data_IF_539167048737
#
_entry.id   IF_539167048737
#
_cell.length_a   1.000
_cell.length_b   1.000
_cell.length_c   1.000
_cell.angle_alpha   90.00
_cell.angle_beta   90.00
_cell.angle_gamma   90.00
#
_symmetry.space_group_name_H-M   'P 1'
#
loop_
_entity.id
_entity.type
_entity.pdbx_description
1 polymer ?
#
# COMPACT_ATOMS: atom_id res chain seq x y z
N UNK A 1 15.54 -11.95 -25.39
CA UNK A 1 15.70 -13.85 -25.25
C UNK A 1 14.51 -13.86 -23.95
N UNK A 2 13.76 -14.77 -23.80
CA UNK A 2 12.84 -14.59 -23.00
C UNK A 2 13.59 -15.21 -21.35
N UNK A 3 12.61 -14.33 -19.96
CA UNK A 3 12.93 -14.72 -19.08
C UNK A 3 13.89 -15.66 -18.50
N UNK A 4 12.87 -16.98 -18.90
CA UNK A 4 13.25 -18.52 -19.24
C UNK A 4 14.53 -18.65 -19.41
N UNK A 5 14.72 -18.72 -20.95
CA UNK A 5 16.15 -18.86 -21.54
C UNK A 5 17.00 -17.78 -20.56
N UNK A 6 17.09 -16.70 -20.25
CA UNK A 6 18.15 -16.33 -19.43
C UNK A 6 18.38 -17.08 -18.12
N UNK A 7 17.08 -17.74 -17.38
CA UNK A 7 17.47 -18.54 -16.14
C UNK A 7 18.08 -19.49 -16.85
N UNK A 8 17.27 -20.04 -17.44
CA UNK A 8 18.25 -21.36 -17.77
C UNK A 8 20.19 -21.08 -18.05
N UNK A 9 20.50 -20.51 -18.25
CA UNK A 9 21.88 -19.59 -19.11
C UNK A 9 22.64 -19.59 -17.83
N UNK A 10 22.02 -19.00 -16.53
CA UNK A 10 22.54 -18.02 -15.40
C UNK A 10 22.13 -19.04 -14.00
N UNK A 11 22.83 -18.60 -13.18
CA UNK A 11 22.41 -19.33 -11.71
C UNK A 11 22.17 -18.73 -10.89
N UNK A 12 21.74 -17.63 -11.52
CA UNK A 12 20.63 -16.48 -10.73
C UNK A 12 20.07 -15.34 -11.60
N UNK A 13 18.99 -15.03 -10.98
CA UNK A 13 18.26 -13.55 -11.61
C UNK A 13 17.68 -12.68 -10.76
N UNK A 14 17.89 -12.01 -10.99
CA UNK A 14 16.93 -10.63 -10.40
C UNK A 14 15.90 -9.73 -10.72
N UNK A 15 14.63 -10.31 -10.34
CA UNK A 15 13.54 -10.08 -11.23
C UNK A 15 13.02 -8.61 -10.53
N UNK A 16 12.28 -7.50 -10.46
CA UNK A 16 11.40 -6.85 -10.11
C UNK A 16 10.21 -7.12 -9.87
N UNK A 17 9.26 -6.35 -9.24
CA UNK A 17 7.98 -6.90 -8.95
C UNK A 17 7.05 -6.58 -9.78
N UNK A 18 7.40 -6.40 -11.48
CA UNK A 18 6.61 -5.98 -12.27
C UNK A 18 7.00 -7.49 -13.28
N UNK A 19 7.84 -8.06 -12.88
CA UNK A 19 8.28 -9.56 -13.52
C UNK A 19 7.64 -10.50 -13.27
N UNK A 20 6.72 -11.51 -14.05
CA UNK A 20 6.31 -12.21 -13.90
C UNK A 20 7.09 -13.87 -13.49
N UNK A 21 7.16 -14.38 -12.21
CA UNK A 21 8.24 -15.77 -12.06
C UNK A 21 7.37 -16.48 -12.15
N UNK A 22 6.48 -17.28 -13.65
CA UNK A 22 6.20 -18.68 -12.96
C UNK A 22 6.57 -19.56 -13.52
N UNK A 23 5.74 -21.04 -13.29
CA UNK A 23 6.15 -22.70 -13.08
C UNK A 23 7.29 -22.41 -13.69
N UNK A 24 7.00 -22.22 -15.16
CA UNK A 24 7.40 -22.26 -16.63
C UNK A 24 8.94 -21.77 -16.28
N UNK A 25 9.26 -20.48 -15.85
CA UNK A 25 10.31 -19.83 -15.77
C UNK A 25 10.98 -20.56 -14.93
N UNK A 26 10.40 -20.91 -13.65
CA UNK A 26 11.65 -21.60 -12.55
C UNK A 26 11.77 -22.65 -13.45
N UNK A 27 11.08 -24.02 -13.95
CA UNK A 27 11.23 -25.05 -14.42
C UNK A 27 12.44 -24.93 -15.55
N UNK A 28 12.53 -23.98 -16.03
CA UNK A 28 13.95 -23.62 -17.15
C UNK A 28 14.63 -23.18 -16.43
N UNK A 29 14.80 -22.42 -15.82
CA UNK A 29 15.91 -22.65 -14.27
C UNK A 29 16.57 -24.13 -13.84
N UNK A 30 15.78 -24.26 -13.21
CA UNK A 30 16.15 -25.62 -12.45
C UNK A 30 16.44 -26.79 -13.17
N UNK A 31 16.33 -26.96 -14.89
CA UNK A 31 16.56 -27.86 -15.98
C UNK A 31 18.04 -27.09 -16.37
N UNK A 32 18.45 -26.37 -16.52
CA UNK A 32 19.54 -25.30 -16.42
C UNK A 32 20.51 -25.06 -15.13
N UNK A 33 21.06 -24.08 -15.40
CA UNK A 33 22.16 -23.46 -14.15
C UNK A 33 21.11 -22.76 -12.71
N UNK A 34 19.85 -22.38 -13.10
CA UNK A 34 19.66 -21.21 -11.98
C UNK A 34 19.52 -22.30 -10.81
N UNK A 35 19.78 -21.32 -9.86
CA UNK A 35 19.61 -21.49 -8.57
C UNK A 35 19.27 -20.74 -7.50
N UNK A 36 18.91 -19.21 -7.95
CA UNK A 36 18.53 -18.37 -6.90
C UNK A 36 17.40 -17.16 -8.01
N UNK A 37 16.45 -17.17 -7.22
CA UNK A 37 16.17 -15.61 -7.74
C UNK A 37 16.17 -14.52 -6.66
N UNK A 38 16.55 -13.85 -7.00
CA UNK A 38 17.09 -12.68 -5.75
C UNK A 38 16.01 -11.14 -6.08
N UNK A 39 14.90 -11.22 -5.58
CA UNK A 39 13.90 -10.34 -5.82
C UNK A 39 14.13 -9.58 -5.07
N UNK A 40 14.35 -7.91 -6.69
CA UNK A 40 14.60 -7.03 -6.19
C UNK A 40 13.48 -6.16 -5.67
N UNK A 41 13.03 -6.54 -4.48
CA UNK A 41 11.64 -5.80 -3.78
C UNK A 41 11.11 -6.88 -2.24
N UNK A 42 10.55 -5.95 -1.45
CA UNK A 42 9.75 -7.05 -0.62
C UNK A 42 8.46 -8.14 -0.43
N UNK A 43 7.45 -7.32 -1.72
CA UNK A 43 6.79 -8.27 -2.05
C UNK A 43 7.44 -9.86 -3.13
N UNK A 44 6.94 -10.74 -2.98
CA UNK A 44 7.21 -11.60 -3.70
C UNK A 44 6.18 -12.18 -4.45
N UNK A 45 4.75 -12.04 -5.09
CA UNK A 45 3.34 -12.30 -4.90
C UNK A 45 3.56 -12.53 -6.46
N UNK A 46 4.57 -11.86 -7.03
CA UNK A 46 4.90 -12.00 -8.73
C UNK A 46 5.79 -13.43 -9.17
N UNK A 47 5.91 -14.32 -7.74
CA UNK A 47 6.90 -15.79 -7.65
C UNK A 47 5.97 -16.44 -7.50
N UNK A 48 6.12 -17.20 -8.55
CA UNK A 48 5.47 -18.83 -7.93
C UNK A 48 6.30 -19.78 -6.75
N UNK A 49 6.01 -19.11 -5.62
CA UNK A 49 7.12 -19.97 -4.49
C UNK A 49 7.03 -21.56 -4.24
N UNK A 50 5.73 -21.93 -4.32
CA UNK A 50 5.21 -23.47 -4.63
C UNK A 50 6.36 -24.01 -5.50
N UNK A 51 6.37 -23.65 -6.70
CA UNK A 51 7.04 -24.07 -8.39
C UNK A 51 8.99 -24.22 -7.47
N UNK A 52 8.73 -22.73 -6.68
CA UNK A 52 10.56 -22.39 -6.58
C UNK A 52 11.04 -23.43 -5.71
N UNK A 53 10.42 -24.13 -4.51
CA UNK A 53 10.56 -25.09 -3.40
C UNK A 53 10.38 -26.04 -4.03
N UNK A 54 9.53 -26.81 -4.99
CA UNK A 54 9.18 -28.09 -5.54
C UNK A 54 10.87 -28.16 -6.38
N UNK A 55 11.35 -26.96 -7.18
CA UNK A 55 12.73 -27.18 -7.65
C UNK A 55 13.90 -27.10 -7.18
N UNK A 56 13.91 -26.95 -5.80
CA UNK A 56 15.04 -26.41 -5.17
C UNK A 56 15.56 -25.42 -5.09
N UNK A 57 15.07 -23.99 -5.69
CA UNK A 57 15.29 -22.89 -6.05
C UNK A 57 15.29 -22.02 -4.80
N UNK A 58 16.48 -21.36 -4.82
CA UNK A 58 16.07 -20.27 -3.53
C UNK A 58 15.43 -18.81 -4.05
N UNK A 59 14.24 -18.20 -2.86
CA UNK A 59 14.41 -17.12 -3.01
C UNK A 59 14.26 -16.25 -1.96
N UNK A 60 15.21 -15.20 -2.71
CA UNK A 60 15.54 -14.16 -1.85
C UNK A 60 14.57 -12.56 -1.71
N UNK A 61 14.60 -12.08 -0.83
CA UNK A 61 13.79 -10.42 -1.09
C UNK A 61 14.81 -9.26 -0.17
N UNK A 62 14.48 -8.11 -0.13
CA UNK A 62 14.80 -7.12 0.60
C UNK A 62 14.28 -6.14 1.67
N UNK A 63 13.60 -7.15 2.78
CA UNK A 63 12.87 -7.07 3.86
C UNK A 63 13.58 -5.59 4.45
N UNK A 64 12.98 -4.39 4.88
CA UNK A 64 13.23 -3.35 6.02
C UNK A 64 14.29 -2.11 4.93
N UNK A 65 14.47 -2.51 4.08
CA UNK A 65 15.22 -1.47 3.27
C UNK A 65 14.35 -0.15 2.32
N UNK A 66 12.79 -0.19 2.22
CA UNK A 66 12.27 0.70 2.15
C UNK A 66 10.98 1.60 2.95
N UNK A 67 11.24 0.94 4.38
CA UNK A 67 10.02 0.52 5.18
C UNK A 67 9.89 2.62 5.47
N UNK A 68 10.88 3.31 5.37
CA UNK A 68 10.41 4.66 5.57
C UNK A 68 10.08 5.20 4.62
N UNK A 69 11.04 5.26 3.85
CA UNK A 69 10.79 5.61 2.43
C UNK A 69 9.60 5.70 1.64
N UNK A 70 8.43 4.22 1.84
CA UNK A 70 7.11 4.03 1.61
C UNK A 70 6.44 4.70 2.66
N UNK A 71 6.83 4.43 3.70
CA UNK A 71 5.66 5.13 5.29
C UNK A 71 5.68 6.88 4.86
N UNK A 72 7.24 7.08 4.35
CA UNK A 72 7.02 8.93 4.26
C UNK A 72 6.47 9.02 2.65
N UNK A 73 5.79 8.32 1.37
CA UNK A 73 5.43 8.22 0.89
C UNK A 73 3.90 8.64 0.88
N UNK A 74 3.58 7.68 1.86
CA UNK A 74 2.59 7.46 2.47
C UNK A 74 1.69 8.02 3.00
N UNK A 75 2.20 9.24 4.10
CA UNK A 75 2.28 10.64 4.28
C UNK A 75 2.24 11.81 3.76
N UNK A 76 2.90 11.63 2.73
CA UNK A 76 3.08 12.67 1.31
C UNK A 76 1.58 12.54 0.91
N UNK A 77 1.17 11.67 0.44
CA UNK A 77 -0.03 11.34 0.05
C UNK A 77 -1.22 11.83 1.16
N UNK A 78 -1.18 11.30 2.06
CA UNK A 78 -2.38 11.99 2.94
C UNK A 78 -2.15 13.90 3.22
N UNK A 79 -1.27 14.08 3.13
CA UNK A 79 -0.85 15.64 3.28
C UNK A 79 -1.20 16.14 1.41
N UNK A 80 -0.88 15.70 0.97
CA UNK A 80 -1.54 16.20 -0.21
C UNK A 80 -2.69 16.15 -0.62
N UNK A 81 -3.54 15.22 -0.34
CA UNK A 81 -4.91 15.31 -0.47
C UNK A 81 -5.92 16.10 0.53
N UNK A 82 -5.47 15.83 1.72
CA UNK A 82 -5.46 17.04 2.84
C UNK A 82 -5.46 18.19 2.87
N UNK A 83 -4.61 18.56 1.81
CA UNK A 83 -4.44 20.45 1.82
C UNK A 83 -4.41 20.75 0.28
N UNK A 84 -4.86 19.83 -0.66
CA UNK A 84 -5.15 20.00 -2.14
C UNK A 84 -4.10 20.42 -2.40
N UNK A 85 -2.79 19.75 -2.37
CA UNK A 85 -1.68 20.31 -2.94
C UNK A 85 -1.28 19.83 -4.57
N UNK A 86 -1.72 19.03 -4.83
CA UNK A 86 -1.77 18.68 -6.20
C UNK A 86 -2.51 19.69 -7.45
N UNK A 87 -3.87 19.71 -6.56
CA UNK A 87 -4.23 21.11 -7.53
C UNK A 87 -4.05 22.30 -7.28
N UNK A 88 -3.19 22.59 -6.28
CA UNK A 88 -2.86 23.79 -6.08
C UNK A 88 -1.28 24.18 -7.10
N UNK A 89 -0.66 22.95 -6.64
CA UNK A 89 0.55 22.77 -7.81
C UNK A 89 0.23 23.12 -9.61
N UNK A 90 -0.90 21.83 -10.10
CA UNK A 90 -1.66 22.56 -11.23
C UNK A 90 -1.82 24.02 -11.71
N UNK A 91 -2.39 24.36 -10.89
CA UNK A 91 -3.18 26.13 -11.01
C UNK A 91 -1.43 26.87 -11.12
N UNK A 92 -0.67 26.63 -10.04
CA UNK A 92 0.44 27.19 -10.15
C UNK A 92 0.96 26.98 -11.54
N UNK A 93 1.32 26.01 -12.21
CA UNK A 93 1.82 25.25 -13.58
C UNK A 93 0.90 25.84 -14.49
N UNK A 94 0.09 25.86 -14.35
CA UNK A 94 -1.03 26.32 -15.45
C UNK A 94 -1.14 28.24 -15.72
N UNK A 95 -0.34 28.74 -14.86
CA UNK A 95 -0.24 30.38 -14.68
C UNK A 95 -1.64 30.56 -14.38
N UNK A 96 -2.67 30.10 -13.36
CA UNK A 96 -3.90 30.60 -13.02
C UNK A 96 -3.98 31.17 -11.81
N UNK A 97 -3.04 30.77 -10.82
CA UNK A 97 -2.99 31.75 -9.79
C UNK A 97 -3.08 32.92 -9.56
N UNK A 98 -3.64 33.22 -9.02
CA UNK A 98 -4.43 35.10 -8.99
C UNK A 98 -3.79 35.61 -7.25
N UNK A 99 -3.18 34.84 -6.61
CA UNK A 99 -2.77 35.34 -5.70
C UNK A 99 -3.30 34.56 -4.47
N UNK A 100 -2.85 35.22 -2.97
CA UNK A 100 -3.65 34.60 -1.80
C UNK A 100 -5.16 35.03 -1.78
N UNK A 101 -5.93 33.53 -1.49
CA UNK A 101 -7.98 33.86 -1.41
C UNK A 101 -8.00 33.36 -0.33
N UNK A 102 -8.93 33.85 0.54
CA UNK A 102 -9.32 33.15 2.19
C UNK A 102 -9.69 31.63 2.11
N UNK A 103 -10.44 31.46 0.98
CA UNK A 103 -11.29 30.08 1.20
C UNK A 103 -11.02 29.56 -0.41
N UNK A 104 -9.82 30.34 -0.87
CA UNK A 104 -9.05 29.29 -1.62
C UNK A 104 -8.75 27.98 -1.85
N UNK A 105 -8.71 26.68 -2.24
CA UNK A 105 -8.05 25.34 -2.25
C UNK A 105 -7.67 25.28 -0.16
N UNK A 106 -9.30 25.49 0.39
CA UNK A 106 -9.50 25.31 1.51
C UNK A 106 -8.97 23.44 1.96
N UNK A 107 -8.31 23.36 2.73
CA UNK A 107 -7.98 21.82 2.78
C UNK A 107 -8.59 21.13 4.09
N UNK A 108 -8.25 20.52 4.58
CA UNK A 108 -8.70 19.96 6.24
C UNK A 108 -6.89 19.52 6.73
N UNK A 109 -7.09 19.36 8.01
CA UNK A 109 -6.07 19.10 8.95
C UNK A 109 -6.11 17.65 9.30
N UNK A 110 -4.68 17.20 9.77
CA UNK A 110 -4.73 15.83 10.50
C UNK A 110 -5.23 16.10 11.79
N UNK A 111 -4.84 17.11 12.04
CA UNK A 111 -5.23 16.89 13.70
C UNK A 111 -6.57 15.96 14.36
N UNK A 112 -6.20 15.44 15.32
CA UNK A 112 -7.39 14.75 15.73
C UNK A 112 -7.78 13.81 14.85
N UNK A 113 -8.09 13.87 13.22
CA UNK A 113 -8.44 12.95 12.63
C UNK A 113 -8.14 11.45 12.77
N UNK A 114 -8.86 10.87 12.19
CA UNK A 114 -8.69 9.00 12.82
C UNK A 114 -7.87 8.27 11.33
N UNK A 115 -6.35 7.93 11.35
CA UNK A 115 -6.15 7.31 10.34
C UNK A 115 -6.67 5.78 10.64
N UNK A 116 -7.33 5.34 9.94
CA UNK A 116 -7.74 3.79 10.14
C UNK A 116 -6.40 2.96 8.85
N UNK A 117 -5.53 2.03 9.61
CA UNK A 117 -4.38 1.32 8.98
C UNK A 117 -4.69 -0.22 8.48
N UNK A 118 -4.80 -1.16 7.41
CA UNK A 118 -4.74 -2.21 7.10
C UNK A 118 -3.74 -2.86 6.86
N UNK A 119 -3.69 -3.90 8.14
CA UNK A 119 -2.09 -4.06 7.74
C UNK A 119 -0.97 -3.24 8.51
N UNK A 120 -0.92 -3.81 9.68
CA UNK A 120 0.20 -2.90 11.15
C UNK A 120 1.51 -3.89 10.85
N UNK A 121 2.09 -4.34 9.58
CA UNK A 121 3.26 -4.95 9.23
C UNK A 121 4.55 -3.49 9.60
N UNK A 122 5.73 -3.47 8.90
CA UNK A 122 6.46 -2.74 9.51
C UNK A 122 6.37 -1.11 8.91
N UNK A 123 5.73 -1.08 7.49
CA UNK A 123 5.49 -0.04 6.86
C UNK A 123 4.06 0.61 7.65
N UNK A 124 3.23 0.08 7.75
CA UNK A 124 1.96 0.23 8.52
C UNK A 124 1.98 1.11 10.28
N UNK A 125 3.38 0.50 10.77
CA UNK A 125 3.77 1.05 12.13
C UNK A 125 4.42 2.09 12.13
N UNK A 126 5.01 1.99 11.02
CA UNK A 126 6.05 3.52 10.21
C UNK A 126 5.09 4.59 10.11
N UNK A 127 3.90 4.44 9.41
CA UNK A 127 3.19 5.23 9.31
C UNK A 127 2.60 5.70 10.45
N UNK A 128 1.80 4.63 10.98
CA UNK A 128 1.28 5.14 12.50
C UNK A 128 2.11 5.79 12.92
N UNK A 129 3.20 5.73 13.79
CA UNK A 129 4.06 6.24 14.22
C UNK A 129 4.44 8.02 14.08
N UNK A 130 4.39 7.98 12.65
CA UNK A 130 4.40 9.44 12.05
C UNK A 130 3.37 10.37 12.06
N UNK A 131 2.50 9.73 11.25
CA UNK A 131 0.95 10.41 11.57
C UNK A 131 0.49 10.67 13.41
N UNK A 132 0.45 9.54 14.46
CA UNK A 132 0.20 9.89 15.85
C UNK A 132 1.54 11.02 16.01
N UNK A 133 2.54 10.95 16.13
CA UNK A 133 3.79 11.90 16.94
C UNK A 133 4.12 12.86 15.91
N UNK A 134 3.90 12.90 15.13
CA UNK A 134 3.81 14.09 13.79
C UNK A 134 2.37 15.09 13.92
N UNK A 135 1.29 14.39 13.58
CA UNK A 135 0.44 14.75 12.96
C UNK A 135 -0.97 15.01 14.54
N UNK A 136 -0.78 14.25 15.58
CA UNK A 136 -1.39 14.10 16.59
C UNK A 136 -2.69 13.48 16.06
N UNK A 137 -2.58 12.72 14.97
CA UNK A 137 -4.01 11.75 14.86
C UNK A 137 -3.87 10.55 16.24
N UNK A 138 -5.56 10.32 15.82
CA UNK A 138 -5.41 8.81 16.68
C UNK A 138 -5.75 7.33 15.30
N UNK A 139 -5.13 6.60 16.16
CA UNK A 139 -4.78 5.74 14.92
C UNK A 139 -5.38 4.13 15.47
N UNK A 140 -6.53 4.06 14.23
CA UNK A 140 -6.75 2.20 14.48
C UNK A 140 -6.18 1.64 13.62
N UNK A 141 -6.48 0.16 13.98
CA UNK A 141 -6.05 -0.68 12.53
C UNK A 141 -6.15 -2.13 12.75
N UNK A 142 -6.62 -2.91 11.52
CA UNK A 142 -6.70 -3.87 11.44
C UNK A 142 -5.71 -4.65 10.85
N UNK A 143 -5.38 -5.99 11.74
CA UNK A 143 -4.38 -6.56 11.20
C UNK A 143 -4.58 -8.48 11.23
N UNK A 144 -4.65 -9.31 10.56
CA UNK A 144 -4.55 -10.96 10.70
C UNK A 144 -4.48 -11.41 12.08
N UNK A 145 -2.67 -11.33 12.75
CA UNK A 145 -2.31 -11.52 13.63
C UNK A 145 -2.54 -10.34 14.67
N UNK A 146 -3.25 -10.68 16.19
CA UNK A 146 -2.73 -9.31 17.33
C UNK A 146 -1.21 -8.93 17.08
N UNK A 147 -1.62 -7.76 17.27
CA UNK A 147 -0.29 -6.86 17.75
C UNK A 147 0.26 -6.16 19.38
N UNK A 148 0.85 -6.74 19.73
CA UNK A 148 1.32 -6.90 21.22
C UNK A 148 1.83 -5.27 21.30
N UNK A 149 3.03 -5.45 20.54
CA UNK A 149 4.09 -3.96 20.42
C UNK A 149 3.86 -3.02 19.96
N UNK A 150 2.78 -1.99 20.39
CA UNK A 150 2.22 -0.97 19.67
C UNK A 150 2.79 -0.04 21.00
N UNK A 151 3.43 0.09 21.88
CA UNK A 151 3.66 1.01 23.09
C UNK A 151 4.36 2.41 22.80
N UNK A 152 4.94 2.66 21.72
CA UNK A 152 5.57 3.53 21.47
C UNK A 152 4.64 4.85 20.67
N UNK A 153 2.99 4.69 20.62
CA UNK A 153 2.27 5.78 20.07
C UNK A 153 0.63 5.30 20.44
N UNK A 154 -0.07 6.15 20.83
CA UNK A 154 -1.61 5.27 21.16
C UNK A 154 -2.02 4.83 19.63
N UNK A 155 -2.34 3.76 20.07
CA UNK A 155 -3.15 2.70 18.55
C UNK A 155 -3.94 1.69 18.73
N UNK A 156 -5.07 1.44 18.46
CA UNK A 156 -6.04 0.52 18.53
C UNK A 156 -6.29 -0.68 17.53
N UNK A 157 -6.30 -1.72 18.04
CA UNK A 157 -6.46 -2.56 16.91
C UNK A 157 -7.84 -3.00 17.11
N UNK A 158 -8.43 -3.37 15.81
CA UNK A 158 -10.06 -3.46 15.97
C UNK A 158 -10.02 -5.21 15.32
N UNK A 159 -11.65 -5.38 15.59
CA UNK A 159 -11.71 -7.42 15.49
C UNK A 159 -11.78 -7.19 13.67
N UNK A 160 -12.09 -6.37 12.65
CA UNK A 160 -12.22 -6.41 11.67
C UNK A 160 -12.01 -5.54 10.78
N UNK A 161 -12.19 -5.48 9.37
CA UNK A 161 -11.93 -4.51 8.86
C UNK A 161 -12.87 -3.31 7.99
N UNK A 162 -14.28 -3.76 8.74
CA UNK A 162 -15.47 -3.07 8.48
C UNK A 162 -15.26 -1.65 9.02
N UNK A 163 -15.23 -2.11 10.54
CA UNK A 163 -15.15 -1.30 11.87
C UNK A 163 -14.13 -0.28 11.57
N UNK A 164 -12.87 -0.58 11.00
CA UNK A 164 -11.68 0.31 10.35
C UNK A 164 -12.32 1.34 9.21
N UNK A 165 -13.17 0.44 8.26
CA UNK A 165 -13.71 1.09 7.53
C UNK A 165 -15.00 2.44 7.92
N UNK A 166 -15.63 2.47 8.76
CA UNK A 166 -16.81 2.97 9.79
C UNK A 166 -16.00 4.57 9.96
N UNK A 167 -14.73 4.28 10.52
CA UNK A 167 -14.53 5.27 11.52
C UNK A 167 -13.02 5.72 11.31
N UNK A 168 -12.42 5.38 10.21
CA UNK A 168 -11.40 6.45 9.55
C UNK A 168 -12.16 7.37 9.10
N UNK A 169 -11.34 8.23 9.01
CA UNK A 169 -11.13 9.96 8.21
C UNK A 169 -10.03 9.54 6.80
N UNK A 170 -9.01 8.58 7.73
CA UNK A 170 -7.85 8.54 6.15
C UNK A 170 -8.35 6.70 6.41
N UNK A 171 -7.86 5.95 5.28
CA UNK A 171 -8.14 4.60 5.34
C UNK A 171 -6.19 4.74 4.65
N UNK A 172 -5.38 3.76 5.21
CA UNK A 172 -4.31 3.35 4.49
C UNK A 172 -3.97 1.90 4.13
N UNK A 173 -3.40 1.35 3.32
CA UNK A 173 -3.33 0.02 2.77
C UNK A 173 -1.99 -0.17 2.95
N UNK A 174 -1.19 -1.35 3.79
CA UNK A 174 0.06 -2.05 4.11
C UNK A 174 -0.21 -3.40 4.39
N UNK A 175 -1.44 -3.70 3.64
CA UNK A 175 -1.10 -5.14 3.77
C UNK A 175 -0.19 -5.80 2.64
N UNK A 176 0.25 -6.92 2.97
CA UNK A 176 0.83 -7.81 1.37
C UNK A 176 -0.51 -8.51 0.52
N UNK A 177 -0.18 -8.14 -0.71
CA UNK A 177 -1.15 -9.19 -1.64
C UNK A 177 -1.39 -10.49 -1.37
N UNK A 178 -2.21 -11.30 -1.30
CA UNK A 178 -2.62 -12.44 -0.98
C UNK A 178 -3.82 -13.32 -1.71
N UNK A 179 -4.22 -14.28 -1.87
CA UNK A 179 -5.84 -14.68 -1.86
C UNK A 179 -6.42 -14.13 -0.53
N UNK A 180 -6.31 -13.49 1.02
CA UNK A 180 -7.37 -12.84 1.66
C UNK A 180 -7.27 -11.50 1.70
N UNK A 181 -6.42 -10.93 0.99
CA UNK A 181 -6.24 -9.50 0.67
C UNK A 181 -6.68 -9.19 -0.41
N UNK A 182 -6.97 -10.16 -1.57
CA UNK A 182 -7.76 -9.55 -2.96
C UNK A 182 -9.03 -8.77 -2.39
N UNK A 183 -8.77 -7.83 -2.91
CA UNK A 183 -10.19 -6.71 -3.01
C UNK A 183 -10.45 -6.81 -1.40
N UNK A 184 -9.61 -6.29 -0.42
CA UNK A 184 -10.46 -6.61 1.01
C UNK A 184 -10.37 -5.26 0.88
N UNK A 185 -10.67 -4.22 0.44
CA UNK A 185 -11.18 -3.02 0.18
C UNK A 185 -12.33 -2.86 -0.88
N UNK A 186 -13.43 -3.70 -1.06
CA UNK A 186 -14.53 -3.82 -1.96
C UNK A 186 -15.43 -2.80 -2.03
N UNK A 187 -16.58 -2.92 -2.77
CA UNK A 187 -17.92 -2.13 -2.82
C UNK A 187 -18.21 -2.03 -1.66
N UNK A 188 -18.32 -2.91 -0.97
CA UNK A 188 -19.22 -2.77 0.61
C UNK A 188 -18.97 -1.99 1.36
N UNK A 189 -17.01 -2.41 1.59
CA UNK A 189 -16.49 -1.59 2.50
C UNK A 189 -16.19 -0.24 2.14
N UNK A 190 -15.98 0.16 0.75
CA UNK A 190 -15.96 1.00 0.73
C UNK A 190 -17.14 2.80 1.09
N UNK A 191 -18.28 1.37 0.58
CA UNK A 191 -19.65 1.73 0.89
C UNK A 191 -20.38 2.53 2.24
N UNK A 192 -19.16 1.48 3.36
CA UNK A 192 -19.51 1.92 4.84
C UNK A 192 -18.18 3.11 5.74
N UNK A 193 -17.24 3.23 4.24
CA UNK A 193 -16.72 4.60 4.58
C UNK A 193 -17.14 6.09 4.56
N UNK A 194 -17.02 6.73 5.41
CA UNK A 194 -17.56 8.38 5.29
C UNK A 194 -17.25 8.94 4.69
N UNK A 195 -18.35 10.06 4.23
CA UNK A 195 -18.58 10.49 2.61
C UNK A 195 -17.59 11.22 2.20
N UNK A 196 -16.54 11.85 3.56
CA UNK A 196 -15.40 12.83 3.28
C UNK A 196 -13.95 11.79 3.29
N UNK A 197 -14.63 10.55 3.44
CA UNK A 197 -12.69 9.79 3.97
C UNK A 197 -12.03 10.04 2.45
N UNK A 198 -10.31 9.38 2.64
CA UNK A 198 -9.55 9.44 2.03
C UNK A 198 -9.00 8.34 2.04
N UNK A 199 -8.97 7.47 0.75
CA UNK A 199 -7.74 6.19 0.53
C UNK A 199 -6.98 6.34 0.01
N UNK A 200 -5.57 5.70 0.77
CA UNK A 200 -4.41 5.93 0.61
C UNK A 200 -4.06 4.34 0.26
N UNK A 201 -3.21 3.79 -0.72
CA UNK A 201 -2.75 2.64 -1.29
C UNK A 201 -1.56 2.99 -1.59
N UNK A 202 -0.38 2.71 -0.92
CA UNK A 202 0.80 2.18 -0.92
C UNK A 202 1.60 0.72 -1.11
N UNK A 203 0.64 -0.37 -1.35
CA UNK A 203 1.02 -1.91 -1.31
C UNK A 203 0.75 -2.53 -2.77
N UNK A 204 -0.66 -2.70 -3.24
CA UNK A 204 -0.58 -3.56 -4.22
C UNK A 204 -2.49 -2.80 -4.65
N UNK A 205 -2.42 -2.99 -6.60
CA UNK A 205 -3.17 -2.34 -6.80
C UNK A 205 -4.91 -3.35 -6.12
N UNK A 206 -4.02 -4.87 -6.27
CA UNK A 206 -5.28 -5.83 -6.13
C UNK A 206 -5.65 -5.87 -4.99
N UNK A 207 -5.41 -5.41 -3.42
CA UNK A 207 -6.29 -4.77 -2.09
C UNK A 207 -7.26 -4.08 -2.21
N UNK A 208 -7.52 -3.59 -3.33
CA UNK A 208 -8.69 -2.37 -3.93
C UNK A 208 -9.52 -2.92 -4.84
N UNK A 209 -10.64 -3.44 -4.89
CA UNK A 209 -11.72 -3.42 -6.12
C UNK A 209 -11.67 -2.19 -6.82
N UNK A 210 -10.71 -1.59 -7.91
CA UNK A 210 -10.45 0.13 -8.42
C UNK A 210 -11.73 0.13 -8.98
N UNK A 211 -12.29 -0.94 -9.82
CA UNK A 211 -13.96 -0.13 -10.61
C UNK A 211 -14.80 0.05 -9.50
N UNK A 212 -14.51 -0.37 -7.85
CA UNK A 212 -15.72 -0.26 -7.17
C UNK A 212 -15.54 1.20 -6.93
N UNK A 213 -14.07 1.28 -6.50
CA UNK A 213 -13.21 2.69 -6.07
C UNK A 213 -13.49 3.88 -6.77
N UNK A 214 -13.63 3.57 -8.16
CA UNK A 214 -13.39 4.39 -9.45
C UNK A 214 -15.11 4.86 -9.35
N UNK A 215 -15.78 3.96 -9.26
CA UNK A 215 -17.00 4.63 -9.23
C UNK A 215 -17.75 5.17 -8.22
N UNK A 216 -17.21 5.00 -6.73
CA UNK A 216 -17.52 5.93 -5.48
C UNK A 216 -16.77 7.18 -5.87
N UNK A 217 -15.55 7.32 -6.28
CA UNK A 217 -15.05 8.80 -6.43
C UNK A 217 -15.98 9.70 -7.78
N UNK A 218 -15.80 9.01 -8.13
CA UNK A 218 -17.00 9.57 -9.42
C UNK A 218 -18.36 10.25 -8.81
N UNK A 219 -19.11 9.37 -8.32
CA UNK A 219 -20.27 9.34 -7.40
C UNK A 219 -20.20 10.19 -5.99
N UNK A 220 -18.71 10.94 -6.18
CA UNK A 220 -18.37 11.70 -4.86
C UNK A 220 -19.27 11.39 -3.24
N UNK A 221 -19.45 9.85 -2.84
CA UNK A 221 -18.95 9.55 -1.98
C UNK A 221 -17.46 9.61 -1.06
N UNK A 222 -16.49 9.97 -1.59
CA UNK A 222 -15.55 9.67 -0.94
C UNK A 222 -14.36 11.03 -1.29
N UNK A 223 -14.04 11.27 -0.22
CA UNK A 223 -13.32 12.23 -0.46
C UNK A 223 -11.79 12.56 -1.22
N UNK A 224 -11.42 11.82 -1.43
CA UNK A 224 -10.56 11.27 -2.36
C UNK A 224 -9.67 9.80 -2.82
#
# INVERSE_FOLDING_TARGET
>A
GSLAAGFAGQEAIAPTVSDKIGADIITAGASGKGRLIANFGVGVNHIDLDAAAAAGIAVSNTPGVLTDATADLALTLILMLSRRAGEGERELRAGEWQGWRPTHLMGRTLQCKTLGIIGMGRIGKAVAQRAALGFGMKIVFYNRSRIDDISAYPARQLDDVESVCQIADYLSLHCAASADTFHILNAERLAMMRPDAYVINTARGDVIDETALAAALSAKKLGG
#
